data_IF_502083529663
#
_entry.id   IF_502083529663
#
_cell.length_a   1.000
_cell.length_b   1.000
_cell.length_c   1.000
_cell.angle_alpha   90.00
_cell.angle_beta   90.00
_cell.angle_gamma   90.00
#
_symmetry.space_group_name_H-M   'P 1'
#
loop_
_entity.id
_entity.type
_entity.pdbx_description
1 polymer ?
#
# COMPACT_ATOMS: atom_id res chain seq x y z
N UNK A 1 -6.40 10.09 5.33
CA UNK A 1 -4.39 9.44 5.61
C UNK A 1 -4.41 9.76 7.03
N UNK A 2 -4.13 9.96 8.27
CA UNK A 2 -3.60 10.47 9.35
C UNK A 2 -4.62 9.74 10.14
N UNK A 3 -6.03 9.76 10.09
CA UNK A 3 -7.02 9.43 10.89
C UNK A 3 -7.06 7.83 10.75
N UNK A 4 -7.09 7.25 9.27
CA UNK A 4 -6.97 5.48 9.10
C UNK A 4 -5.44 5.32 9.78
N UNK A 5 -4.52 5.78 9.85
CA UNK A 5 -3.33 5.06 9.92
C UNK A 5 -3.35 5.05 11.61
N UNK A 6 -3.77 6.14 12.28
CA UNK A 6 -3.93 6.20 14.10
C UNK A 6 -4.53 4.99 14.39
N UNK A 7 -6.20 4.90 13.19
CA UNK A 7 -6.83 3.57 13.49
C UNK A 7 -6.11 1.85 13.53
N UNK A 8 -5.94 1.98 12.06
CA UNK A 8 -5.41 0.83 11.79
C UNK A 8 -4.13 -0.06 11.75
N UNK A 9 -3.38 1.06 11.97
CA UNK A 9 -1.89 0.81 12.56
C UNK A 9 -1.47 1.11 13.55
N UNK A 10 -2.19 2.24 14.70
CA UNK A 10 -1.81 2.93 15.71
C UNK A 10 -2.71 1.62 16.83
N UNK A 11 -4.18 1.51 16.39
CA UNK A 11 -4.59 0.57 17.32
C UNK A 11 -4.77 -0.55 16.81
N UNK A 12 -5.40 -1.02 15.31
CA UNK A 12 -5.84 -2.29 15.62
C UNK A 12 -4.72 -3.33 15.12
N UNK A 13 -3.40 -3.15 14.25
CA UNK A 13 -2.33 -3.91 13.93
C UNK A 13 -1.89 -4.52 15.40
N UNK A 14 -1.49 -3.39 16.36
CA UNK A 14 -0.99 -3.47 17.96
C UNK A 14 -2.10 -4.51 18.63
N UNK A 15 -3.40 -4.23 18.44
CA UNK A 15 -4.27 -5.37 19.26
C UNK A 15 -4.33 -6.55 18.24
N UNK A 16 -4.20 -6.68 17.17
CA UNK A 16 -4.18 -8.32 16.68
C UNK A 16 -2.71 -8.62 17.00
N UNK A 17 -1.54 -7.78 17.28
CA UNK A 17 -0.27 -8.65 17.47
C UNK A 17 -0.22 -9.11 18.61
N UNK A 18 -1.01 -8.52 19.72
CA UNK A 18 -1.30 -8.09 21.34
C UNK A 18 -2.12 -9.70 21.28
N UNK A 19 -3.36 -9.98 20.34
CA UNK A 19 -3.63 -11.15 20.59
C UNK A 19 -3.73 -12.23 20.05
N UNK A 20 -2.19 -12.13 19.56
CA UNK A 20 -1.60 -13.66 18.80
C UNK A 20 -2.16 -13.80 17.42
N UNK A 21 -3.08 -12.86 17.17
CA UNK A 21 -3.58 -13.28 15.53
C UNK A 21 -1.84 -13.87 14.65
N UNK A 22 -2.54 -14.88 14.00
CA UNK A 22 -1.49 -15.72 13.02
C UNK A 22 -0.97 -14.67 12.03
N UNK A 23 -1.83 -14.29 11.60
CA UNK A 23 -1.71 -13.18 10.55
C UNK A 23 -1.79 -11.75 10.26
N UNK A 24 -1.65 -11.09 11.38
CA UNK A 24 -2.03 -9.39 12.22
C UNK A 24 -1.99 -8.64 10.66
N UNK A 25 -1.15 -8.72 10.16
CA UNK A 25 -0.85 -7.56 8.91
C UNK A 25 -1.60 -8.18 7.90
N UNK A 26 -2.00 -9.66 7.17
CA UNK A 26 -2.87 -9.68 6.35
C UNK A 26 -4.17 -9.61 6.97
N UNK A 27 -4.48 -9.67 8.24
CA UNK A 27 -6.08 -9.32 8.56
C UNK A 27 -6.53 -7.65 8.83
N UNK A 28 -5.28 -7.14 9.11
CA UNK A 28 -5.46 -5.32 9.39
C UNK A 28 -5.43 -4.75 7.95
N UNK A 29 -5.16 -5.53 7.03
CA UNK A 29 -4.64 -5.28 5.76
C UNK A 29 -5.98 -5.28 5.16
N UNK A 30 -7.29 -6.71 5.14
CA UNK A 30 -8.29 -7.02 4.61
C UNK A 30 -9.41 -5.89 5.64
N UNK A 31 -9.09 -5.64 6.89
CA UNK A 31 -10.20 -4.61 7.30
C UNK A 31 -10.12 -3.41 6.62
N UNK A 32 -8.81 -2.80 6.54
CA UNK A 32 -8.42 -1.60 5.59
C UNK A 32 -9.16 -1.68 4.37
N UNK A 33 -8.56 -2.67 3.60
CA UNK A 33 -9.57 -2.72 2.37
C UNK A 33 -11.35 -3.09 2.14
N UNK A 34 -11.76 -3.54 2.95
CA UNK A 34 -13.01 -3.84 2.91
C UNK A 34 -13.94 -2.42 2.75
N UNK A 35 -13.20 -1.59 3.92
CA UNK A 35 -13.69 -0.42 4.34
C UNK A 35 -13.26 1.05 2.99
N UNK A 36 -12.76 0.47 1.68
CA UNK A 36 -12.34 1.20 0.51
C UNK A 36 -13.99 0.71 -1.02
N UNK A 37 -13.92 1.70 -1.66
CA UNK A 37 -14.65 0.89 -3.01
C UNK A 37 -14.55 -0.35 -3.25
N UNK A 38 -14.79 -0.76 -4.03
CA UNK A 38 -15.02 -2.32 -4.81
C UNK A 38 -14.05 -2.18 -5.97
N UNK A 39 -13.59 -1.08 -6.55
CA UNK A 39 -12.83 -0.99 -8.19
C UNK A 39 -11.55 -0.64 -7.02
N UNK A 40 -11.83 -0.24 -5.83
CA UNK A 40 -10.04 -0.17 -5.63
C UNK A 40 -9.25 -0.77 -4.30
N UNK A 41 -10.43 -1.62 -4.10
CA UNK A 41 -10.16 -2.60 -2.79
C UNK A 41 -9.19 -3.70 -2.72
N UNK A 42 -8.54 -3.99 -4.10
CA UNK A 42 -7.55 -4.66 -4.48
C UNK A 42 -6.19 -4.00 -3.87
N UNK A 43 -6.16 -2.68 -4.28
CA UNK A 43 -4.95 -1.58 -4.44
C UNK A 43 -4.66 -1.31 -2.68
N UNK A 44 -6.20 -1.02 -1.99
CA UNK A 44 -5.89 -0.87 -0.83
C UNK A 44 -5.47 -1.89 0.16
N UNK A 45 -5.98 -3.21 -0.35
CA UNK A 45 -5.37 -4.14 0.46
C UNK A 45 -3.76 -4.50 0.41
N UNK A 46 -3.21 -4.53 -0.95
CA UNK A 46 -2.25 -4.45 -0.94
C UNK A 46 -0.99 -3.10 -0.46
N UNK A 47 -1.39 -1.94 -0.45
CA UNK A 47 -0.92 -0.58 0.21
C UNK A 47 -1.22 -0.77 1.53
N UNK A 48 -2.44 -1.56 2.16
CA UNK A 48 -2.69 -1.73 3.53
C UNK A 48 -1.51 -2.97 4.23
N UNK A 49 -0.93 -3.61 3.00
CA UNK A 49 0.01 -4.89 3.69
C UNK A 49 1.61 -3.74 3.79
N UNK A 50 1.59 -3.04 2.69
CA UNK A 50 2.89 -2.39 2.61
C UNK A 50 3.12 -1.62 3.69
N UNK A 51 2.33 -0.61 4.57
CA UNK A 51 2.14 0.50 5.71
C UNK A 51 2.07 -0.40 6.34
N UNK A 52 1.38 -1.15 6.71
CA UNK A 52 1.81 -2.24 8.27
C UNK A 52 3.22 -2.75 7.90
N UNK A 53 3.66 -3.91 7.13
CA UNK A 53 5.44 -4.39 7.13
C UNK A 53 6.22 -2.83 7.77
N UNK A 54 5.73 -1.39 7.06
CA UNK A 54 6.85 -0.23 6.88
C UNK A 54 6.19 0.11 8.58
N UNK A 55 5.16 -0.15 9.30
CA UNK A 55 5.35 0.13 10.67
C UNK A 55 5.94 -0.49 11.62
N UNK A 56 5.98 -2.01 11.46
CA UNK A 56 6.64 -2.88 12.45
C UNK A 56 7.97 -2.66 12.12
N UNK A 57 8.51 -2.48 10.52
CA UNK A 57 9.98 -2.41 10.24
C UNK A 57 10.42 -0.83 11.12
N UNK A 58 9.95 0.38 11.29
CA UNK A 58 10.35 2.12 11.47
C UNK A 58 9.74 1.89 12.74
N UNK A 59 8.91 1.49 13.33
CA UNK A 59 8.09 1.50 14.61
C UNK A 59 7.70 2.92 14.79
N UNK A 60 6.73 3.40 13.72
CA UNK A 60 6.72 4.93 13.68
C UNK A 60 5.77 5.17 12.92
N UNK A 61 4.26 6.17 13.24
CA UNK A 61 3.27 5.82 12.44
C UNK A 61 3.46 7.28 11.35
N UNK A 62 4.48 7.97 11.43
CA UNK A 62 4.64 8.91 10.61
C UNK A 62 5.05 8.37 8.95
N UNK A 63 5.98 6.87 8.92
CA UNK A 63 6.68 6.64 7.65
C UNK A 63 4.98 5.92 7.30
N UNK A 64 3.98 5.37 7.50
CA UNK A 64 2.76 4.88 7.06
C UNK A 64 2.19 6.27 6.15
N UNK A 65 1.80 7.44 7.59
CA UNK A 65 1.24 8.40 7.20
C UNK A 65 1.63 8.86 6.19
N UNK A 66 3.14 8.97 6.34
CA UNK A 66 3.32 10.06 4.93
C UNK A 66 3.26 9.40 4.01
N UNK A 67 3.72 8.32 3.67
CA UNK A 67 3.18 7.12 2.34
C UNK A 67 1.63 7.16 1.87
N UNK A 68 0.95 6.66 2.71
CA UNK A 68 -0.74 7.21 2.70
C UNK A 68 -1.01 8.69 1.57
N UNK A 69 -0.23 9.94 2.75
CA UNK A 69 -0.79 10.81 2.00
C UNK A 69 0.04 11.27 0.87
N UNK A 70 1.18 10.49 0.46
CA UNK A 70 1.49 10.27 -0.99
C UNK A 70 1.14 9.89 -2.01
N UNK A 71 0.70 8.44 -1.72
CA UNK A 71 -0.07 7.67 -2.69
C UNK A 71 -1.13 8.48 -2.58
N UNK A 72 -1.84 9.11 -2.07
CA UNK A 72 -3.46 9.84 -2.52
C UNK A 72 -3.28 11.07 -3.15
N UNK A 73 -1.95 11.62 -2.73
CA UNK A 73 -2.04 12.76 -3.55
C UNK A 73 -0.93 12.41 -4.91
N UNK A 74 -0.93 11.46 -5.01
CA UNK A 74 -0.79 10.93 -6.53
C UNK A 74 -1.68 10.34 -6.83
N UNK A 75 -2.32 9.66 -6.58
CA UNK A 75 -3.97 9.67 -6.65
C UNK A 75 -4.80 10.78 -7.53
N UNK A 76 -4.75 11.75 -6.70
CA UNK A 76 -5.63 13.01 -7.32
C UNK A 76 -4.97 13.50 -8.45
N UNK A 77 -3.13 13.91 -8.28
CA UNK A 77 -2.75 14.28 -9.59
C UNK A 77 -3.13 13.05 -10.83
N UNK A 78 -3.11 12.12 -10.54
CA UNK A 78 -3.30 11.50 -12.10
C UNK A 78 -5.18 11.63 -12.27
N UNK A 79 -5.58 11.31 -11.60
CA UNK A 79 -6.97 11.70 -12.39
C UNK A 79 -7.33 12.99 -12.38
N UNK A 80 -6.86 14.04 -12.09
CA UNK A 80 -6.89 15.68 -12.14
C UNK A 80 -6.20 15.82 -13.52
N UNK A 81 -4.99 15.61 -13.01
CA UNK A 81 -4.09 16.64 -13.93
C UNK A 81 -3.29 15.84 -14.81
N UNK A 82 -2.76 14.21 -14.40
CA UNK A 82 -2.24 13.39 -15.60
C UNK A 82 -3.10 13.02 -16.32
N UNK A 83 -4.34 12.95 -16.09
CA UNK A 83 -5.74 12.11 -17.17
C UNK A 83 -4.67 12.50 -18.53
N UNK A 84 -4.19 11.39 -19.44
CA UNK A 84 -3.94 11.55 -21.00
C UNK A 84 -4.59 10.36 -21.49
N UNK A 85 -5.58 11.12 -22.47
CA UNK A 85 -7.32 10.50 -22.84
C UNK A 85 -6.23 9.63 -24.01
N UNK A 86 -5.40 9.48 -24.54
CA UNK A 86 -4.23 8.91 -25.55
C UNK A 86 -3.77 7.80 -24.82
N UNK A 87 -3.02 7.51 -23.92
CA UNK A 87 -2.59 6.89 -22.87
C UNK A 87 -3.92 5.46 -22.57
N UNK A 88 -4.71 6.54 -21.71
CA UNK A 88 -6.14 5.85 -21.04
C UNK A 88 -7.04 4.62 -22.26
N UNK A 89 -6.86 5.33 -23.61
CA UNK A 89 -7.49 4.52 -24.77
C UNK A 89 -6.57 3.68 -25.22
N UNK A 90 -5.54 3.29 -25.01
CA UNK A 90 -4.31 2.59 -25.66
C UNK A 90 -4.12 1.65 -24.42
N UNK A 91 -3.96 1.46 -23.08
CA UNK A 91 -4.25 1.12 -22.32
C UNK A 91 -5.23 0.45 -21.93
N UNK A 92 -6.85 0.77 -22.67
CA UNK A 92 -7.58 -0.19 -22.63
C UNK A 92 -8.09 -1.11 -23.93
N UNK A 93 -7.13 -1.19 -24.62
CA UNK A 93 -6.66 -1.35 -25.60
C UNK A 93 -6.12 -2.70 -25.61
N UNK A 94 -5.14 -3.17 -24.41
CA UNK A 94 -4.92 -4.10 -24.13
C UNK A 94 -5.71 -5.01 -23.42
N UNK A 95 -5.44 -6.87 -23.76
CA UNK A 95 -6.16 -7.76 -22.96
C UNK A 95 -6.50 -7.63 -21.66
N UNK A 96 -7.36 -7.41 -20.58
CA UNK A 96 -7.00 -7.68 -19.48
C UNK A 96 -5.81 -8.52 -18.87
N UNK A 97 -5.63 -9.71 -19.25
CA UNK A 97 -4.30 -10.45 -18.31
C UNK A 97 -3.28 -9.83 -18.49
N UNK A 98 -3.19 -8.85 -19.75
CA UNK A 98 -2.13 -8.57 -19.99
C UNK A 98 -1.76 -7.47 -18.86
N UNK A 99 -2.51 -6.07 -18.93
CA UNK A 99 -2.81 -5.11 -17.63
C UNK A 99 -2.68 -5.82 -16.21
N UNK A 100 -3.31 -6.72 -16.25
CA UNK A 100 -3.45 -7.98 -14.66
C UNK A 100 -1.81 -8.01 -14.68
N UNK A 101 -1.05 -8.73 -15.77
CA UNK A 101 0.20 -9.27 -15.37
C UNK A 101 1.39 -7.99 -15.32
N UNK A 102 1.13 -6.90 -16.01
CA UNK A 102 2.18 -5.67 -15.63
C UNK A 102 1.83 -4.96 -14.31
N UNK A 103 0.54 -4.63 -14.01
CA UNK A 103 0.10 -4.63 -12.75
C UNK A 103 0.79 -5.30 -11.93
N UNK A 104 0.96 -6.79 -11.78
CA UNK A 104 1.54 -7.62 -10.82
C UNK A 104 2.90 -7.75 -10.57
N UNK A 105 3.31 -6.94 -11.89
CA UNK A 105 4.98 -7.58 -12.43
C UNK A 105 5.62 -5.77 -11.52
N UNK A 106 4.75 -4.99 -11.55
CA UNK A 106 5.09 -3.65 -10.94
C UNK A 106 5.47 -3.83 -9.53
N UNK A 107 3.84 -4.39 -9.17
CA UNK A 107 4.01 -4.44 -7.83
C UNK A 107 5.26 -5.15 -7.37
N UNK A 108 5.59 -6.46 -7.68
CA UNK A 108 6.58 -6.97 -7.08
C UNK A 108 8.08 -6.58 -7.03
N UNK A 109 8.19 -5.57 -8.49
CA UNK A 109 9.18 -4.81 -8.35
C UNK A 109 9.33 -3.62 -7.29
N UNK A 110 8.30 -3.10 -6.92
CA UNK A 110 8.19 -2.24 -5.97
C UNK A 110 8.56 -2.72 -4.93
N UNK A 111 7.89 -4.29 -4.37
CA UNK A 111 7.76 -4.32 -3.15
C UNK A 111 9.36 -5.03 -3.18
N UNK A 112 10.32 -5.55 -3.63
CA UNK A 112 11.12 -6.26 -3.77
C UNK A 112 12.22 -4.97 -3.49
N UNK A 113 12.18 -4.10 -4.21
CA UNK A 113 13.00 -2.49 -4.16
C UNK A 113 12.53 -1.87 -2.45
N UNK A 114 11.42 -1.99 -2.00
CA UNK A 114 11.63 -1.48 -0.76
C UNK A 114 12.04 -2.38 0.18
N UNK A 115 12.02 -3.76 0.33
CA UNK A 115 12.75 -4.43 1.01
C UNK A 115 14.19 -4.35 0.90
N UNK A 116 14.51 -3.66 -0.26
CA UNK A 116 15.85 -3.72 -0.16
C UNK A 116 16.47 -2.43 0.13
N UNK A 117 16.14 -1.43 0.42
CA UNK A 117 15.59 -0.32 0.51
C UNK A 117 15.88 -0.17 2.13
N UNK A 118 14.89 -0.86 2.73
CA UNK A 118 14.60 -1.52 4.38
C UNK A 118 15.91 -1.97 4.82
N UNK A 119 16.07 -3.37 4.21
CA UNK A 119 17.39 -3.60 4.76
C UNK A 119 18.99 -2.94 5.01
N UNK A 120 19.15 -1.99 3.86
CA UNK A 120 19.91 -1.35 3.12
C UNK A 120 20.19 -0.49 4.66
N UNK A 121 18.97 0.37 4.50
CA UNK A 121 19.02 1.26 5.93
C UNK A 121 18.71 1.01 7.50
N UNK A 122 18.58 -0.28 7.50
CA UNK A 122 18.66 -1.10 8.77
C UNK A 122 20.11 -1.85 8.77
N UNK A 123 20.99 -1.78 8.18
CA UNK A 123 22.59 -1.93 8.14
C UNK A 123 22.95 -0.76 8.17
N UNK A 124 22.72 0.66 8.26
CA UNK A 124 23.23 1.51 8.22
C UNK A 124 23.37 1.71 9.89
N UNK A 125 22.03 1.70 10.64
CA UNK A 125 21.84 1.63 11.70
C UNK A 125 22.27 0.88 13.12
N UNK A 126 23.15 -0.12 12.76
CA UNK A 126 23.79 -0.98 13.23
C UNK A 126 25.73 -0.65 13.89
#
# INVERSE_FOLDING_TARGET
>A
PAIEEVVNRGYILPALIRNRCKLPVLTSACLFAVLHRPDSMLVALMFGIVVAVQLMHCRSLWGPAIAHATFNLLFVMDGHCLRYPKLEAALLSLPPLTLAVLGAAIGVAAFLLAVRIARWTGAATR
#
